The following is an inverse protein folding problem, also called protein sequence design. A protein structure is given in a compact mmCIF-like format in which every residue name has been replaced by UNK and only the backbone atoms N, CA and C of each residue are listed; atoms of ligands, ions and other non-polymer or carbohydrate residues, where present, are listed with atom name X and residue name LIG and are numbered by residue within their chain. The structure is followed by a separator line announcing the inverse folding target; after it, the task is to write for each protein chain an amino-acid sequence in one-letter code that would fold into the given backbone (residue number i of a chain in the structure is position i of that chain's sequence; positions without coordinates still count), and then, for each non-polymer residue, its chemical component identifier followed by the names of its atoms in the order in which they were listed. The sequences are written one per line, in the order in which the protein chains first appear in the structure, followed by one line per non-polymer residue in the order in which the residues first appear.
data_IF_217746107588
#
_entry.id   IF_217746107588
#
_cell.length_a   1.000
_cell.length_b   1.000
_cell.length_c   1.000
_cell.angle_alpha   90.00
_cell.angle_beta   90.00
_cell.angle_gamma   90.00
#
_symmetry.space_group_name_H-M   'P 1'
#
loop_
_entity.id
_entity.type
_entity.pdbx_description
1 polymer ?
#
# COMPACT_ATOMS: atom_id res chain seq x y z
N UNK A 1 -9.66 -31.01 20.84
CA UNK A 1 -8.77 -30.84 21.81
C UNK A 1 -7.19 -30.63 21.23
N UNK A 2 -7.52 -31.05 19.69
CA UNK A 2 -5.69 -31.08 19.16
C UNK A 2 -5.18 -29.81 18.32
N UNK A 3 -6.23 -28.58 18.60
CA UNK A 3 -5.63 -27.59 17.90
C UNK A 3 -4.65 -26.53 18.92
N UNK A 4 -4.77 -26.73 19.91
CA UNK A 4 -3.81 -26.49 20.84
C UNK A 4 -2.42 -26.47 21.11
N UNK A 5 -2.00 -27.61 20.57
CA UNK A 5 -0.65 -28.07 20.92
C UNK A 5 0.10 -27.62 19.43
N UNK A 6 -0.60 -27.64 18.23
CA UNK A 6 0.91 -27.14 16.98
C UNK A 6 0.59 -25.57 16.81
N UNK A 7 -0.05 -24.84 17.44
CA UNK A 7 -0.04 -23.52 17.63
C UNK A 7 1.02 -23.16 17.91
N UNK A 8 1.94 -23.88 18.35
CA UNK A 8 3.58 -23.17 19.13
C UNK A 8 4.48 -23.79 18.31
N UNK A 9 4.30 -24.55 16.99
CA UNK A 9 5.23 -25.08 16.21
C UNK A 9 5.26 -24.00 14.61
N UNK A 10 4.08 -22.96 14.55
CA UNK A 10 4.00 -22.65 13.22
C UNK A 10 3.63 -21.13 13.72
N UNK A 11 4.63 -20.19 13.01
CA UNK A 11 4.66 -19.19 13.23
C UNK A 11 4.03 -18.08 11.90
N UNK A 12 2.42 -17.72 12.87
CA UNK A 12 1.13 -17.46 12.19
C UNK A 12 2.08 -15.84 11.39
N UNK A 13 1.33 -15.46 10.33
CA UNK A 13 1.97 -14.35 9.33
C UNK A 13 0.96 -13.18 8.88
N UNK A 14 1.52 -11.93 9.23
CA UNK A 14 0.37 -11.20 8.45
C UNK A 14 0.82 -10.78 7.14
N UNK A 15 0.21 -10.07 6.38
CA UNK A 15 0.80 -9.29 5.17
C UNK A 15 0.38 -8.62 4.54
N UNK A 16 0.94 -7.32 4.04
CA UNK A 16 0.45 -6.46 3.45
C UNK A 16 0.94 -6.51 2.15
N UNK A 17 -0.16 -7.06 1.18
CA UNK A 17 0.04 -7.03 0.11
C UNK A 17 -0.27 -6.02 -0.87
N UNK A 18 0.44 -5.15 -0.85
CA UNK A 18 0.48 -3.87 -1.44
C UNK A 18 0.72 -3.79 -2.84
N UNK A 19 -0.07 -2.55 -3.99
CA UNK A 19 0.46 -2.66 -5.15
C UNK A 19 2.20 -2.79 -5.27
N UNK A 20 2.86 -1.72 -4.38
CA UNK A 20 3.97 -1.14 -4.89
C UNK A 20 4.87 -2.14 -4.23
N UNK A 21 4.91 -2.59 -2.48
CA UNK A 21 5.97 -3.40 -1.78
C UNK A 21 4.47 -4.34 -0.95
N UNK A 22 5.51 -5.43 -0.68
CA UNK A 22 4.71 -6.75 -0.32
C UNK A 22 5.65 -6.52 1.32
N UNK A 23 5.17 -6.08 2.63
CA UNK A 23 5.52 -6.52 3.79
C UNK A 23 4.85 -7.78 4.59
N UNK A 24 5.91 -8.37 5.06
CA UNK A 24 5.19 -9.40 5.53
C UNK A 24 5.90 -9.57 7.56
N UNK A 25 5.03 -9.74 8.63
CA UNK A 25 5.24 -9.60 9.31
C UNK A 25 5.27 -11.20 10.11
N UNK A 26 5.94 -11.70 10.83
CA UNK A 26 5.56 -12.91 11.74
C UNK A 26 5.67 -12.28 13.07
N UNK A 27 4.66 -13.09 13.77
CA UNK A 27 4.20 -13.41 15.19
C UNK A 27 5.51 -13.55 15.63
N UNK A 28 5.37 -12.97 17.08
CA UNK A 28 6.77 -12.57 17.63
C UNK A 28 8.05 -12.09 17.75
N UNK A 29 8.43 -11.52 15.94
CA UNK A 29 9.58 -11.57 15.39
C UNK A 29 9.42 -9.96 14.85
N UNK A 30 8.14 -9.37 14.50
CA UNK A 30 7.86 -8.34 13.92
C UNK A 30 7.77 -8.40 12.37
N UNK A 31 8.20 -7.03 11.96
CA UNK A 31 8.13 -6.64 10.16
C UNK A 31 9.77 -7.68 9.84
N UNK A 32 9.42 -8.84 9.08
CA UNK A 32 10.66 -9.70 8.94
C UNK A 32 11.00 -9.68 6.81
N UNK A 33 10.03 -9.22 6.62
CA UNK A 33 10.42 -8.87 4.86
C UNK A 33 9.85 -8.01 4.76
N UNK A 34 10.35 -6.86 3.49
CA UNK A 34 10.18 -6.05 3.20
C UNK A 34 10.59 -5.82 1.41
N UNK A 35 9.44 -6.26 0.60
CA UNK A 35 10.13 -6.31 -0.75
C UNK A 35 9.11 -5.73 -2.14
N UNK A 36 9.35 -5.35 -3.09
CA UNK A 36 8.68 -4.75 -4.08
C UNK A 36 7.62 -5.84 -4.33
N UNK A 37 6.28 -5.58 -4.67
CA UNK A 37 5.90 -6.62 -5.50
C UNK A 37 5.78 -6.67 -6.81
N UNK A 38 6.85 -7.12 -6.85
CA UNK A 38 7.80 -7.60 -8.56
C UNK A 38 7.97 -8.68 -8.72
N UNK A 39 7.81 -9.32 -10.04
CA UNK A 39 8.14 -10.53 -10.19
C UNK A 39 8.22 -10.79 -11.45
N UNK A 40 9.88 -11.66 -12.11
CA UNK A 40 10.62 -11.40 -13.31
C UNK A 40 10.36 -12.63 -13.96
N UNK A 41 9.27 -13.21 -14.73
CA UNK A 41 9.32 -14.08 -15.63
C UNK A 41 9.77 -14.68 -17.05
N UNK A 42 10.01 -15.44 -17.49
CA UNK A 42 10.13 -15.84 -18.76
C UNK A 42 9.06 -15.52 -19.82
N UNK A 43 9.42 -15.16 -20.78
CA UNK A 43 7.80 -14.85 -21.81
C UNK A 43 7.91 -16.16 -22.45
N UNK A 44 6.47 -16.07 -22.24
CA UNK A 44 5.93 -17.37 -23.12
C UNK A 44 5.52 -18.32 -22.06
N UNK A 45 5.94 -18.78 -20.83
CA UNK A 45 5.89 -20.28 -20.07
C UNK A 45 5.59 -19.59 -18.75
N UNK A 46 5.34 -17.99 -18.12
CA UNK A 46 5.42 -17.72 -17.11
C UNK A 46 6.22 -18.25 -15.54
N UNK A 47 7.43 -19.27 -16.09
CA UNK A 47 8.34 -19.36 -15.32
C UNK A 47 9.11 -18.34 -14.50
N UNK A 48 8.81 -18.45 -13.24
CA UNK A 48 9.32 -17.06 -12.30
C UNK A 48 10.98 -17.51 -12.09
N UNK A 49 11.63 -16.29 -12.45
CA UNK A 49 13.11 -15.89 -12.49
C UNK A 49 13.07 -15.28 -11.47
N UNK A 50 12.50 -13.93 -11.40
CA UNK A 50 13.16 -13.11 -10.19
C UNK A 50 11.68 -12.86 -9.45
N UNK A 51 11.78 -12.50 -7.78
CA UNK A 51 11.02 -12.31 -7.03
C UNK A 51 11.47 -11.01 -6.12
N UNK A 52 10.65 -9.73 -5.54
CA UNK A 52 10.95 -8.31 -4.84
C UNK A 52 12.34 -7.96 -5.66
N UNK A 53 13.08 -7.85 -4.92
CA UNK A 53 14.10 -6.44 -5.22
C UNK A 53 15.09 -7.02 -6.05
N UNK A 54 15.56 -8.09 -6.33
CA UNK A 54 15.84 -8.80 -7.51
C UNK A 54 15.16 -8.65 -9.08
N UNK A 55 13.99 -8.93 -9.01
CA UNK A 55 13.27 -8.53 -10.17
C UNK A 55 12.95 -6.73 -10.48
N UNK A 56 12.93 -6.12 -9.28
CA UNK A 56 12.06 -5.01 -9.83
C UNK A 56 13.55 -3.77 -9.96
N UNK A 57 14.95 -4.27 -9.70
CA UNK A 57 16.35 -4.17 -11.00
C UNK A 57 16.01 -4.85 -11.99
N UNK A 58 15.42 -5.50 -12.44
CA UNK A 58 14.89 -6.11 -13.52
C UNK A 58 13.95 -4.77 -14.97
N UNK A 59 13.24 -3.92 -14.29
CA UNK A 59 12.11 -3.72 -14.80
C UNK A 59 12.91 -2.34 -15.55
N UNK A 60 12.49 -2.05 -16.86
CA UNK A 60 12.85 -1.55 -17.81
C UNK A 60 14.07 -1.94 -18.64
N UNK A 61 14.52 -3.14 -18.27
CA UNK A 61 16.01 -3.64 -18.77
C UNK A 61 16.00 -4.71 -19.31
N UNK A 62 15.19 -5.45 -19.11
CA UNK A 62 14.74 -7.26 -19.47
C UNK A 62 14.89 -7.01 -20.65
N UNK A 63 15.65 -8.19 -21.60
CA UNK A 63 15.84 -8.45 -22.73
C UNK A 63 14.40 -9.20 -23.36
N UNK A 64 14.20 -9.40 -24.44
CA UNK A 64 12.42 -9.59 -25.03
C UNK A 64 11.99 -10.99 -24.43
N UNK A 65 13.19 -11.95 -24.22
CA UNK A 65 12.31 -13.02 -23.29
C UNK A 65 12.21 -13.45 -21.97
N UNK A 66 12.60 -12.06 -21.29
CA UNK A 66 12.07 -11.40 -20.17
C UNK A 66 10.74 -11.13 -19.73
N UNK A 67 9.76 -10.48 -18.92
CA UNK A 67 8.95 -9.51 -18.80
C UNK A 67 8.99 -9.47 -17.55
N UNK A 68 9.40 -8.37 -16.45
CA UNK A 68 9.14 -8.06 -15.46
C UNK A 68 7.47 -7.07 -15.05
N UNK A 69 7.21 -7.59 -14.53
CA UNK A 69 5.24 -7.47 -14.07
C UNK A 69 5.55 -7.42 -12.54
N UNK A 70 4.55 -6.10 -12.48
CA UNK A 70 3.47 -6.12 -11.03
C UNK A 70 2.05 -6.73 -11.30
N UNK A 71 2.52 -8.51 -10.41
CA UNK A 71 1.26 -8.66 -10.38
C UNK A 71 -0.53 -8.10 -10.06
N UNK A 72 0.35 -6.86 -9.23
CA UNK A 72 -1.19 -6.25 -8.66
C UNK A 72 -0.92 -5.06 -8.81
N UNK A 73 -2.14 -4.71 -9.50
CA UNK A 73 -2.68 -3.65 -9.96
C UNK A 73 -3.68 -2.52 -9.04
N UNK A 74 -3.43 -1.54 -8.99
CA UNK A 74 -4.54 -0.74 -8.02
C UNK A 74 -5.43 -1.32 -7.49
N UNK A 75 -4.60 -1.79 -6.07
CA UNK A 75 -5.11 -2.79 -5.55
C UNK A 75 -5.49 -4.40 -5.35
N UNK A 76 -5.81 -4.57 -6.61
CA UNK A 76 -6.42 -5.66 -7.01
C UNK A 76 -5.46 -6.79 -7.56
N UNK A 77 -5.93 -7.74 -7.51
CA UNK A 77 -4.63 -8.95 -8.33
C UNK A 77 -4.64 -8.76 -9.86
N UNK A 78 -3.74 -8.48 -10.47
CA UNK A 78 -4.17 -8.30 -11.76
C UNK A 78 -3.29 -9.39 -12.53
N UNK A 79 -2.52 -10.43 -11.64
CA UNK A 79 -2.42 -11.91 -12.76
C UNK A 79 -2.31 -12.76 -11.75
N UNK A 80 -2.99 -14.16 -11.19
CA UNK A 80 -3.09 -14.86 -9.84
C UNK A 80 -2.41 -15.76 -10.09
N UNK A 81 -1.55 -16.45 -11.24
CA UNK A 81 -0.56 -17.44 -11.10
C UNK A 81 0.79 -16.76 -10.83
N UNK A 82 1.00 -15.51 -11.25
CA UNK A 82 2.00 -14.68 -10.78
C UNK A 82 2.00 -14.27 -9.79
N UNK A 83 0.98 -13.93 -8.94
CA UNK A 83 0.50 -13.63 -7.14
C UNK A 83 1.13 -14.52 -6.55
N UNK A 84 -0.29 -15.74 -6.89
CA UNK A 84 0.15 -16.77 -6.35
C UNK A 84 1.57 -17.38 -6.02
N UNK A 85 2.50 -16.95 -6.60
CA UNK A 85 4.39 -17.32 -6.80
C UNK A 85 4.96 -16.65 -5.87
N UNK A 86 4.38 -15.45 -6.33
CA UNK A 86 5.17 -14.35 -5.30
C UNK A 86 4.66 -14.51 -4.23
N UNK A 87 3.59 -15.06 -3.26
CA UNK A 87 3.04 -15.28 -2.15
C UNK A 87 3.42 -16.47 -1.35
N UNK A 88 3.95 -17.37 -2.39
CA UNK A 88 4.55 -18.62 -2.25
C UNK A 88 5.92 -18.05 -1.83
N UNK A 89 6.98 -17.72 -2.75
CA UNK A 89 7.80 -17.22 -2.46
C UNK A 89 8.03 -16.41 -0.88
N UNK A 90 7.57 -15.36 -0.62
CA UNK A 90 7.46 -14.39 0.52
C UNK A 90 7.45 -15.54 1.62
N UNK A 91 6.31 -16.06 1.60
CA UNK A 91 5.81 -17.32 2.78
C UNK A 91 6.84 -18.24 2.88
N UNK A 92 7.48 -19.17 1.92
CA UNK A 92 8.70 -20.22 2.09
C UNK A 92 9.97 -19.01 2.59
N UNK A 93 10.32 -18.03 2.13
CA UNK A 93 11.32 -17.43 2.89
C UNK A 93 11.05 -16.79 3.95
N UNK A 94 10.03 -16.68 5.10
CA UNK A 94 10.06 -16.58 6.10
C UNK A 94 9.50 -17.68 7.01
N UNK A 95 8.83 -18.66 6.32
CA UNK A 95 8.43 -19.81 7.24
C UNK A 95 9.40 -20.72 7.02
N UNK A 96 9.80 -21.43 8.57
CA UNK A 96 10.95 -21.68 9.46
C UNK A 96 10.67 -23.53 8.62
N UNK A 97 11.66 -23.92 7.56
CA UNK A 97 11.17 -25.33 7.06
C UNK A 97 11.51 -26.36 7.81
N UNK A 98 11.80 -26.16 9.19
CA UNK A 98 12.13 -27.30 9.82
C UNK A 98 10.24 -27.11 10.83
N UNK A 99 9.45 -26.69 10.21
CA UNK A 99 8.40 -26.76 11.13
C UNK A 99 7.10 -27.19 9.95
N UNK A 100 6.92 -28.08 10.43
CA UNK A 100 5.72 -29.16 9.34
C UNK A 100 4.31 -28.38 9.05
N UNK A 101 3.74 -27.47 10.53
CA UNK A 101 2.54 -26.88 10.18
C UNK A 101 2.56 -25.72 9.55
N UNK A 102 1.84 -25.79 8.63
CA UNK A 102 1.12 -24.22 7.61
C UNK A 102 0.72 -23.29 8.72
N UNK A 103 1.17 -22.09 8.24
CA UNK A 103 1.08 -21.08 9.15
C UNK A 103 -0.42 -20.22 8.58
N UNK A 104 -1.24 -19.48 10.30
CA UNK A 104 -2.12 -18.63 9.82
C UNK A 104 -1.94 -17.69 9.31
N UNK A 105 -2.83 -17.06 8.06
CA UNK A 105 -2.46 -15.90 7.26
C UNK A 105 -3.02 -14.66 7.28
N UNK A 106 -2.82 -13.57 7.93
CA UNK A 106 -3.58 -12.36 8.11
C UNK A 106 -3.53 -11.65 6.76
N UNK A 107 -4.15 -11.23 5.88
CA UNK A 107 -3.86 -10.79 4.52
C UNK A 107 -4.70 -9.12 4.76
N UNK A 108 -3.89 -7.90 4.61
CA UNK A 108 -4.68 -6.28 4.22
C UNK A 108 -4.66 -6.70 2.75
N UNK A 109 -6.27 -6.41 2.58
CA UNK A 109 -7.03 -6.08 1.10
C UNK A 109 -7.29 -4.55 1.07
N UNK A 110 -7.36 -3.69 -0.33
CA UNK A 110 -8.40 -2.65 0.03
C UNK A 110 -9.86 -2.37 0.87
N UNK A 111 -10.31 -1.37 0.78
CA UNK A 111 -11.67 -1.21 1.12
C UNK A 111 -12.54 -1.59 0.19
N UNK A 112 -13.81 -2.37 -0.56
CA UNK A 112 -15.03 -1.87 -1.67
C UNK A 112 -13.89 -3.19 -2.38
N UNK A 113 -13.05 -4.30 -2.38
CA UNK A 113 -12.93 -5.36 -2.72
C UNK A 113 -14.16 -5.88 -3.43
N UNK A 114 -14.40 -6.85 -4.29
CA UNK A 114 -15.29 -7.81 -4.67
C UNK A 114 -15.08 -8.63 -3.97
N UNK A 115 -16.06 -9.99 -4.04
CA UNK A 115 -15.95 -11.52 -3.23
C UNK A 115 -15.26 -12.35 -4.37
N UNK A 116 -15.10 -12.01 -5.19
CA UNK A 116 -14.19 -12.80 -6.31
C UNK A 116 -12.88 -12.13 -6.28
N UNK A 117 -12.44 -10.85 -5.81
CA UNK A 117 -11.18 -10.35 -5.72
C UNK A 117 -10.87 -10.97 -3.93
N UNK A 118 -11.57 -11.13 -3.66
CA UNK A 118 -11.21 -11.42 -1.87
C UNK A 118 -10.74 -12.98 -2.04
N UNK A 119 -12.06 -13.30 -2.49
CA UNK A 119 -11.79 -15.11 -2.67
C UNK A 119 -10.72 -15.70 -3.88
N UNK A 120 -10.63 -14.96 -5.12
CA UNK A 120 -8.93 -15.11 -5.67
C UNK A 120 -7.87 -14.62 -4.66
N UNK A 121 -7.94 -13.44 -3.66
CA UNK A 121 -6.49 -14.03 -2.85
C UNK A 121 -7.13 -14.49 -1.88
N UNK A 122 -7.65 -15.04 -1.22
CA UNK A 122 -7.38 -16.81 -0.27
C UNK A 122 -7.03 -17.73 -0.95
N UNK A 123 -7.70 -17.85 -2.01
CA UNK A 123 -6.92 -19.00 -3.17
C UNK A 123 -5.64 -18.86 -3.56
N UNK A 124 -5.38 -18.19 -3.55
CA UNK A 124 -3.51 -17.55 -3.88
C UNK A 124 -2.73 -17.72 -2.59
N UNK A 125 -3.24 -17.33 -1.43
CA UNK A 125 -2.53 -17.58 -0.08
C UNK A 125 -2.68 -19.40 0.25
N UNK A 126 -3.95 -19.65 -0.10
CA UNK A 126 -4.42 -20.66 0.02
C UNK A 126 -3.10 -22.01 -0.24
N UNK A 127 -2.96 -21.89 -1.74
CA UNK A 127 -2.47 -22.07 -2.48
C UNK A 127 -0.62 -22.15 -2.70
N UNK A 128 0.21 -21.31 -1.64
CA UNK A 128 1.02 -20.81 -1.35
C UNK A 128 1.32 -21.61 -0.12
N UNK A 129 0.58 -22.22 0.42
CA UNK A 129 0.63 -22.80 1.41
C UNK A 129 0.26 -22.60 3.13
N UNK A 130 -0.63 -21.67 2.75
CA UNK A 130 -1.42 -20.77 4.36
C UNK A 130 -2.41 -22.05 4.84
N UNK A 131 -2.38 -22.64 5.98
CA UNK A 131 -3.45 -23.16 6.32
C UNK A 131 -4.83 -22.32 6.94
N UNK A 132 -4.91 -21.17 7.39
CA UNK A 132 -6.33 -20.48 7.47
C UNK A 132 -5.76 -19.12 6.98
N UNK A 133 -6.77 -18.17 6.26
CA UNK A 133 -6.52 -17.14 5.52
C UNK A 133 -7.58 -16.43 6.25
N UNK A 134 -7.32 -15.10 7.09
CA UNK A 134 -8.09 -13.94 7.15
C UNK A 134 -7.74 -12.97 6.22
N UNK A 135 -8.68 -11.98 5.81
CA UNK A 135 -8.88 -10.80 5.02
C UNK A 135 -9.28 -9.69 6.44
N UNK A 136 -8.37 -8.70 6.30
CA UNK A 136 -8.78 -7.21 6.70
C UNK A 136 -8.61 -6.12 5.75
N UNK A 137 -9.68 -5.29 5.83
CA UNK A 137 -9.49 -4.28 5.42
C UNK A 137 -8.16 -3.28 5.86
N UNK A 138 -7.42 -2.71 4.25
CA UNK A 138 -6.00 -2.21 4.91
C UNK A 138 -6.26 -1.01 5.88
N UNK A 139 -7.20 -0.05 5.47
CA UNK A 139 -7.14 1.19 6.32
C UNK A 139 -7.90 0.66 7.96
N UNK A 140 -8.72 -0.39 8.17
CA UNK A 140 -8.56 -0.86 9.82
C UNK A 140 -7.30 -1.45 10.06
N UNK A 141 -6.79 -2.20 9.37
CA UNK A 141 -5.10 -2.62 9.55
C UNK A 141 -4.42 -1.79 9.57
N UNK A 142 -4.19 -0.44 8.92
CA UNK A 142 -3.27 0.42 9.37
C UNK A 142 -3.71 1.43 10.74
N UNK A 143 -5.10 1.51 10.82
CA UNK A 143 -5.41 2.10 12.18
C UNK A 143 -5.18 1.50 13.51
N UNK A 144 -5.21 -0.21 13.40
CA UNK A 144 -4.57 -0.51 14.50
C UNK A 144 -2.85 -0.94 14.35
N UNK A 145 -2.74 -0.63 13.62
CA UNK A 145 -1.05 -0.70 13.29
C UNK A 145 -0.37 0.71 14.09
N UNK A 146 -1.26 2.04 13.49
CA UNK A 146 -0.32 2.79 14.14
C UNK A 146 -0.90 3.02 15.32
N UNK A 147 -1.90 2.32 16.16
CA UNK A 147 -2.56 2.51 17.50
C UNK A 147 -3.56 3.50 17.87
N UNK A 148 -4.37 3.99 16.86
CA UNK A 148 -5.70 4.06 16.62
C UNK A 148 -6.39 3.38 17.86
N UNK A 149 -7.37 3.85 18.71
CA UNK A 149 -8.09 3.56 19.39
C UNK A 149 -9.38 3.11 18.88
N UNK A 150 -9.39 1.85 17.80
CA UNK A 150 -10.74 1.63 17.13
C UNK A 150 -11.66 0.82 17.97
N UNK A 151 -11.20 0.63 18.98
CA UNK A 151 -12.83 -0.32 19.98
C UNK A 151 -13.32 0.80 20.82
N UNK A 152 -13.04 1.99 20.81
CA UNK A 152 -13.99 3.38 21.56
C UNK A 152 -14.83 3.96 20.67
N UNK A 153 -15.77 4.06 21.30
CA UNK A 153 -16.92 4.61 20.70
C UNK A 153 -16.46 6.79 20.39
N UNK A 154 -15.76 6.46 19.53
CA UNK A 154 -15.27 7.94 19.32
C UNK A 154 -14.38 7.50 17.74
N UNK A 155 -14.61 8.87 17.16
CA UNK A 155 -14.12 9.16 15.57
C UNK A 155 -12.45 8.93 15.34
N UNK A 156 -12.26 7.72 15.03
CA UNK A 156 -10.71 8.12 14.40
C UNK A 156 -11.01 7.71 12.40
N UNK A 157 -10.44 8.47 12.06
CA UNK A 157 -9.93 8.69 10.57
C UNK A 157 -8.30 8.34 10.22
N UNK A 158 -8.34 7.55 9.58
CA UNK A 158 -7.57 7.17 8.65
C UNK A 158 -6.98 7.17 7.29
N UNK A 159 -6.05 7.80 6.74
CA UNK A 159 -5.65 7.91 5.27
C UNK A 159 -4.59 7.25 4.78
N UNK A 160 -5.00 6.03 4.32
CA UNK A 160 -3.61 5.47 4.12
C UNK A 160 -3.53 5.78 2.39
N UNK A 161 -2.42 5.99 2.34
CA UNK A 161 -1.84 6.76 0.86
C UNK A 161 -0.92 5.11 0.20
N UNK A 162 -1.42 4.40 -0.44
CA UNK A 162 -0.44 3.27 -0.64
C UNK A 162 0.19 3.73 -2.03
N UNK A 163 0.76 2.27 -2.95
CA UNK A 163 0.92 2.49 -4.36
C UNK A 163 0.10 3.01 -5.67
N UNK A 164 -0.73 2.02 -5.64
CA UNK A 164 -2.15 1.87 -6.28
C UNK A 164 -3.31 2.44 -6.00
N UNK A 165 -3.25 2.52 -4.77
CA UNK A 165 -4.80 3.07 -3.93
C UNK A 165 -4.67 3.87 -2.86
N UNK A 166 -5.48 5.15 -2.35
CA UNK A 166 -5.45 5.43 -1.05
C UNK A 166 -7.01 5.34 -1.01
N UNK A 167 -7.02 4.94 0.83
CA UNK A 167 -7.97 4.39 1.43
C UNK A 167 -8.52 5.06 2.82
N UNK A 168 -9.35 6.09 2.47
CA UNK A 168 -9.61 7.11 3.64
C UNK A 168 -11.45 6.58 4.50
N UNK A 169 -10.55 6.42 5.63
CA UNK A 169 -11.82 5.62 6.37
C UNK A 169 -12.22 5.90 8.05
N UNK A 170 -12.87 5.99 8.34
CA UNK A 170 -14.00 6.69 9.36
C UNK A 170 -14.19 5.20 10.38
N UNK A 171 -13.79 4.67 11.61
CA UNK A 171 -13.57 4.16 12.59
C UNK A 171 -14.12 4.22 13.66
N UNK A 172 -15.29 3.53 13.77
CA UNK A 172 -15.40 3.59 15.41
C UNK A 172 -15.94 1.86 15.72
N UNK A 173 -15.76 1.51 17.32
CA UNK A 173 -16.70 0.39 17.84
C UNK A 173 -16.02 -1.04 17.12
N UNK A 174 -14.82 -0.77 16.70
CA UNK A 174 -14.13 -1.83 16.24
C UNK A 174 -14.68 -1.85 14.92
N UNK A 175 -15.73 -1.16 13.78
CA UNK A 175 -16.05 -1.02 12.61
C UNK A 175 -15.60 0.08 11.51
N UNK A 176 -15.81 -0.22 10.73
CA UNK A 176 -15.71 1.06 9.56
C UNK A 176 -17.08 1.55 9.46
N UNK A 177 -17.42 2.72 9.92
CA UNK A 177 -18.05 3.31 9.73
C UNK A 177 -18.83 4.01 8.00
N UNK A 178 -17.38 4.79 7.17
CA UNK A 178 -17.67 5.15 6.24
C UNK A 178 -16.06 4.89 5.40
N UNK A 179 -16.07 4.17 4.51
CA UNK A 179 -14.82 4.20 3.75
C UNK A 179 -14.92 4.60 2.12
N UNK A 180 -13.89 4.96 1.93
CA UNK A 180 -13.55 5.54 0.36
C UNK A 180 -12.39 4.87 0.44
N UNK A 181 -11.88 4.30 -0.95
CA UNK A 181 -11.35 3.31 -2.05
C UNK A 181 -10.78 4.47 -3.44
N UNK A 182 -9.80 5.17 -3.66
CA UNK A 182 -9.79 5.68 -4.84
C UNK A 182 -8.28 4.86 -5.32
N UNK A 183 -8.61 4.86 -6.69
CA UNK A 183 -6.79 4.49 -7.64
C UNK A 183 -6.25 5.49 -7.94
N UNK A 184 -6.14 6.19 -7.00
CA UNK A 184 -4.93 7.61 -7.25
C UNK A 184 -3.85 7.26 -5.96
N UNK A 185 -2.88 7.05 -6.31
CA UNK A 185 -1.92 7.23 -5.11
C UNK A 185 -0.13 7.14 -5.94
N UNK A 186 0.49 6.82 -4.99
CA UNK A 186 2.11 6.46 -5.63
C UNK A 186 2.42 6.43 -6.79
N UNK A 187 1.91 5.52 -7.52
CA UNK A 187 1.89 5.29 -9.25
C UNK A 187 1.63 6.41 -10.07
N UNK A 188 0.41 6.94 -10.27
CA UNK A 188 -0.18 7.89 -10.50
C UNK A 188 0.66 9.21 -10.45
N UNK A 189 1.31 8.92 -9.01
CA UNK A 189 2.20 10.49 -8.45
C UNK A 189 3.57 10.69 -9.31
N UNK A 190 4.10 9.13 -9.44
CA UNK A 190 4.50 9.29 -10.72
C UNK A 190 4.65 9.15 -12.48
N UNK A 191 3.14 8.48 -12.63
CA UNK A 191 3.15 9.13 -13.83
C UNK A 191 3.06 10.39 -14.25
N UNK A 192 2.56 11.06 -13.35
CA UNK A 192 2.17 12.43 -12.92
C UNK A 192 3.30 13.11 -13.77
N UNK A 193 4.30 12.84 -13.26
CA UNK A 193 5.43 13.65 -13.38
C UNK A 193 6.16 12.40 -14.47
N UNK A 194 6.04 11.82 -14.95
CA UNK A 194 6.31 10.91 -16.10
C UNK A 194 6.63 12.22 -17.65
N UNK A 195 4.63 12.41 -17.66
CA UNK A 195 3.61 12.85 -18.38
C UNK A 195 4.38 14.83 -18.33
N UNK A 196 4.56 15.33 -17.41
CA UNK A 196 4.95 16.41 -17.04
C UNK A 196 6.44 16.65 -17.60
N UNK A 197 7.35 16.01 -17.72
CA UNK A 197 8.66 15.30 -18.10
C UNK A 197 8.39 15.57 -19.56
N UNK A 198 7.38 14.73 -20.14
CA UNK A 198 7.24 14.18 -21.52
C UNK A 198 6.62 15.74 -22.26
N UNK A 199 5.61 16.36 -21.30
CA UNK A 199 5.09 17.79 -22.10
C UNK A 199 5.91 18.78 -22.28
N UNK A 200 6.26 19.25 -20.86
CA UNK A 200 7.29 20.52 -21.00
C UNK A 200 8.43 19.95 -21.25
N UNK A 201 9.40 19.40 -21.67
CA UNK A 201 10.28 19.14 -21.92
C UNK A 201 11.02 18.31 -23.00
N UNK A 202 9.78 17.63 -23.56
CA UNK A 202 9.79 16.08 -24.74
C UNK A 202 10.73 15.28 -24.29
N UNK A 203 10.94 15.00 -22.79
CA UNK A 203 11.74 14.18 -21.90
C UNK A 203 11.40 12.61 -21.65
N UNK A 204 11.56 11.92 -22.23
CA UNK A 204 11.33 10.46 -21.84
C UNK A 204 11.89 9.89 -20.64
N UNK A 205 11.28 9.80 -19.33
CA UNK A 205 11.98 9.13 -18.64
C UNK A 205 10.68 8.05 -18.07
N UNK A 206 11.71 6.90 -17.29
CA UNK A 206 10.71 5.79 -16.92
C UNK A 206 10.61 6.00 -15.71
N UNK A 207 9.45 5.33 -14.97
CA UNK A 207 8.82 4.91 -13.75
C UNK A 207 9.44 5.00 -12.77
N UNK A 208 10.87 4.31 -12.37
CA UNK A 208 11.98 4.68 -11.38
C UNK A 208 12.61 5.80 -11.66
N UNK A 209 12.13 6.30 -12.71
CA UNK A 209 13.52 8.11 -12.56
C UNK A 209 12.11 8.75 -11.94
N UNK A 210 10.84 8.59 -12.33
CA UNK A 210 9.98 9.76 -11.71
C UNK A 210 9.93 9.04 -9.72
N UNK A 211 9.60 8.14 -9.80
CA UNK A 211 9.93 7.53 -7.97
C UNK A 211 10.87 8.13 -7.32
N UNK A 212 11.90 8.21 -7.70
CA UNK A 212 13.45 8.62 -7.76
C UNK A 212 12.72 10.56 -7.48
N UNK A 213 12.41 10.86 -8.29
CA UNK A 213 12.03 12.06 -8.37
C UNK A 213 11.30 12.84 -7.41
N UNK A 214 9.97 12.03 -7.11
CA UNK A 214 9.17 12.33 -6.09
C UNK A 214 9.70 12.09 -4.73
N UNK A 215 10.48 11.28 -4.79
CA UNK A 215 11.07 11.39 -3.03
C UNK A 215 12.03 12.36 -2.92
N UNK A 216 13.07 11.97 -4.18
CA UNK A 216 13.83 13.64 -4.08
C UNK A 216 13.51 15.01 -3.46
N UNK A 217 12.35 15.12 -4.51
CA UNK A 217 11.78 16.55 -4.39
C UNK A 217 10.42 17.11 -4.32
N UNK A 218 9.62 16.03 -4.62
CA UNK A 218 8.11 15.82 -4.39
C UNK A 218 8.00 16.81 -3.34
N UNK A 219 7.09 17.40 -3.48
CA UNK A 219 6.01 17.97 -2.23
C UNK A 219 4.64 18.13 -2.60
N UNK A 220 3.52 17.98 -1.37
CA UNK A 220 2.21 18.69 -1.37
C UNK A 220 1.76 19.98 -1.45
N UNK A 221 2.94 20.92 -0.91
CA UNK A 221 2.63 22.12 -0.31
C UNK A 221 4.18 23.10 -0.66
N UNK A 222 4.42 24.06 -0.60
CA UNK A 222 4.86 24.86 -0.81
C UNK A 222 6.09 24.47 0.14
N UNK A 223 7.42 24.91 -0.46
CA UNK A 223 8.89 24.67 0.55
C UNK A 223 9.22 26.18 0.92
N UNK A 224 9.51 26.58 1.70
CA UNK A 224 10.70 27.82 2.41
C UNK A 224 11.51 28.09 1.06
N UNK A 225 12.21 26.07 0.87
CA UNK A 225 13.53 26.46 -0.31
C UNK A 225 13.30 25.48 -1.29
N UNK A 226 13.29 26.00 -2.38
CA UNK A 226 13.19 25.15 -3.29
C UNK A 226 14.60 24.18 -3.89
N UNK A 227 14.51 23.00 -4.52
CA UNK A 227 15.04 22.06 -4.59
C UNK A 227 15.37 21.75 -6.48
N UNK A 228 16.45 21.14 -6.63
CA UNK A 228 16.43 21.00 -7.80
C UNK A 228 17.32 19.52 -7.88
N UNK A 229 16.90 18.85 -9.39
CA UNK A 229 17.53 17.41 -9.23
C UNK A 229 18.10 17.13 -10.71
N UNK A 230 19.25 16.68 -11.04
CA UNK A 230 19.52 16.55 -12.73
C UNK A 230 18.60 15.27 -13.04
N UNK A 231 18.04 15.09 -14.03
CA UNK A 231 17.45 14.34 -14.42
C UNK A 231 18.12 13.47 -16.28
N UNK A 232 17.66 12.47 -16.18
CA UNK A 232 18.67 11.80 -17.34
C UNK A 232 17.75 11.43 -18.15
N UNK A 233 17.31 11.20 -19.52
CA UNK A 233 16.05 10.61 -20.18
C UNK A 233 16.29 9.71 -21.71
N UNK A 234 15.53 10.25 -22.79
CA UNK A 234 15.77 10.12 -23.61
C UNK A 234 15.22 11.45 -24.66
N UNK A 235 15.66 12.18 -25.16
CA UNK A 235 15.28 13.28 -25.97
C UNK A 235 13.93 12.99 -27.26
N UNK A 236 12.89 13.05 -26.59
CA UNK A 236 11.61 12.27 -27.65
C UNK A 236 11.78 13.58 -29.66
N UNK A 237 12.56 13.99 -29.43
CA UNK A 237 12.37 14.81 -31.18
C UNK A 237 13.84 14.25 -31.26
N UNK A 238 14.88 14.48 -30.93
CA UNK A 238 16.41 14.05 -31.35
C UNK A 238 16.63 12.40 -31.31
N UNK A 239 16.07 12.05 -30.45
CA UNK A 239 15.88 10.41 -29.99
C UNK A 239 17.03 10.04 -29.24
N UNK A 240 18.16 10.82 -28.83
CA UNK A 240 19.19 11.16 -28.29
C UNK A 240 19.26 10.80 -26.43
N UNK A 241 19.97 10.44 -25.52
CA UNK A 241 20.12 10.70 -24.21
C UNK A 241 20.59 12.22 -24.38
N UNK A 242 19.52 12.57 -23.31
CA UNK A 242 19.27 14.22 -22.74
C UNK A 242 19.63 14.26 -21.17
N UNK A 243 20.13 15.43 -20.62
CA UNK A 243 20.32 15.69 -19.39
C UNK A 243 19.88 17.04 -19.00
N UNK A 244 18.79 17.13 -17.92
CA UNK A 244 18.39 18.63 -17.77
C UNK A 244 18.00 18.95 -16.39
N UNK A 245 17.92 19.78 -15.96
CA UNK A 245 17.28 20.32 -14.16
C UNK A 245 15.65 20.35 -14.01
N UNK A 246 15.63 19.89 -13.28
CA UNK A 246 14.25 19.85 -13.14
C UNK A 246 13.93 20.44 -11.68
N UNK A 247 13.09 21.37 -10.96
CA UNK A 247 12.85 22.00 -9.74
C UNK A 247 11.77 21.50 -8.79
N UNK A 248 11.68 21.39 -7.45
CA UNK A 248 10.46 20.89 -6.52
C UNK A 248 8.87 21.61 -7.26
N UNK A 249 9.06 23.08 -7.64
CA UNK A 249 8.23 23.51 -7.86
C UNK A 249 7.14 23.12 -9.13
N UNK A 250 8.21 22.73 -10.08
CA UNK A 250 7.52 21.94 -10.85
C UNK A 250 7.16 20.31 -11.18
N UNK A 251 7.99 19.94 -9.90
CA UNK A 251 7.32 18.34 -9.79
C UNK A 251 6.45 18.31 -8.82
N UNK A 252 5.64 20.02 -7.82
CA UNK A 252 4.69 20.12 -7.04
C UNK A 252 3.52 20.63 -8.20
N UNK A 253 3.92 21.08 -9.30
CA UNK A 253 2.80 21.02 -10.38
C UNK A 253 2.30 19.90 -11.20
N UNK A 254 3.39 19.29 -11.32
CA UNK A 254 3.13 17.67 -11.75
C UNK A 254 2.12 17.29 -11.02
N UNK A 255 2.12 17.50 -10.17
CA UNK A 255 1.34 16.24 -9.09
C UNK A 255 0.16 17.09 -8.29
N UNK A 256 -0.14 18.40 -9.13
CA UNK A 256 -1.33 19.16 -8.53
C UNK A 256 -2.67 18.14 -9.10
N UNK A 257 -2.61 17.68 -9.84
CA UNK A 257 -4.46 16.73 -10.29
C UNK A 257 -4.58 15.65 -9.42
N UNK A 258 -3.41 14.70 -9.33
CA UNK A 258 -3.60 13.48 -8.30
C UNK A 258 -3.88 13.91 -7.17
N UNK A 259 -3.23 14.79 -6.03
CA UNK A 259 -3.04 15.40 -5.01
C UNK A 259 -4.65 15.74 -4.98
N UNK A 260 -5.12 16.15 -5.63
CA UNK A 260 -6.43 17.19 -5.54
C UNK A 260 -7.35 16.11 -5.56
N UNK A 261 -7.23 14.91 -5.92
CA UNK A 261 -8.21 14.19 -6.12
C UNK A 261 -8.21 12.86 -5.18
N UNK A 262 -6.81 13.11 -4.39
CA UNK A 262 -7.04 12.26 -2.50
C UNK A 262 -7.60 13.49 -1.72
N UNK A 263 -6.83 14.71 -1.95
CA UNK A 263 -7.95 15.69 -1.20
C UNK A 263 -9.65 15.67 -0.61
N UNK A 264 -10.08 15.48 -2.26
CA UNK A 264 -11.14 15.30 -2.86
C UNK A 264 -11.98 13.98 -2.05
N UNK A 265 -11.18 12.95 -1.83
CA UNK A 265 -11.55 11.77 -1.57
C UNK A 265 -11.62 11.99 -0.02
N UNK A 266 -10.85 12.70 1.29
CA UNK A 266 -11.10 12.69 2.51
C UNK A 266 -12.25 14.24 2.71
N UNK A 267 -12.66 14.70 2.09
CA UNK A 267 -12.97 15.79 2.34
C UNK A 267 -14.50 15.13 1.76
N UNK A 268 -14.89 14.18 0.71
CA UNK A 268 -15.97 13.42 0.59
C UNK A 268 -16.16 12.83 1.93
N UNK A 269 -15.27 12.10 2.46
CA UNK A 269 -15.48 10.95 3.69
C UNK A 269 -15.89 11.90 4.97
N UNK A 270 -15.61 13.34 5.24
CA UNK A 270 -15.79 13.67 6.02
C UNK A 270 -16.95 14.51 6.10
N UNK A 271 -17.64 14.94 4.81
CA UNK A 271 -18.72 15.32 4.85
C UNK A 271 -20.07 13.92 4.64
N UNK A 272 -19.35 12.94 4.89
CA UNK A 272 -20.42 11.28 5.07
C UNK A 272 -19.90 11.20 6.95
N UNK A 273 -18.72 11.98 7.63
CA UNK A 273 -19.29 11.35 9.26
C UNK A 273 -20.28 12.01 10.07
N UNK A 274 -20.85 10.73 10.88
CA UNK A 274 -22.00 11.75 11.76
C UNK A 274 -21.46 13.05 12.33
N UNK A 275 -22.29 13.78 12.74
CA UNK A 275 -21.98 14.59 13.91
C UNK A 275 -21.21 14.73 14.91
N UNK A 276 -21.48 13.25 15.28
CA UNK A 276 -21.03 12.68 17.32
C UNK A 276 -19.35 12.39 16.94
N UNK A 277 -19.71 11.61 15.78
CA UNK A 277 -17.87 11.17 15.07
C UNK A 277 -16.90 12.83 14.48
N UNK A 278 -17.70 13.67 14.01
CA UNK A 278 -17.35 14.45 13.34
C UNK A 278 -16.54 15.50 14.55
N UNK A 279 -17.10 15.47 15.20
CA UNK A 279 -16.58 16.23 16.39
C UNK A 279 -15.31 15.85 17.20
N UNK A 280 -15.44 14.28 17.11
CA UNK A 280 -14.31 13.88 18.08
C UNK A 280 -13.02 14.21 17.25
N UNK A 281 -13.31 14.30 15.56
CA UNK A 281 -11.95 14.72 14.98
C UNK A 281 -11.49 15.96 14.91
N UNK A 282 -11.93 16.89 15.30
CA UNK A 282 -11.68 18.08 16.15
C UNK A 282 -10.49 18.30 17.02
N UNK A 283 -10.56 17.26 17.60
CA UNK A 283 -9.70 17.27 18.90
C UNK A 283 -8.69 16.06 18.63
N UNK A 284 -9.09 14.99 18.21
CA UNK A 284 -7.97 13.62 17.64
C UNK A 284 -7.45 14.22 16.03
N UNK A 285 -8.13 14.32 15.74
CA UNK A 285 -7.56 15.05 13.82
C UNK A 285 -7.50 13.74 12.87
N UNK A 286 -6.60 13.96 11.75
CA UNK A 286 -6.68 12.72 10.56
C UNK A 286 -5.31 12.32 10.91
N UNK A 287 -5.22 10.68 10.57
CA UNK A 287 -3.81 10.06 10.91
C UNK A 287 -3.16 9.16 8.87
N UNK A 288 -2.11 9.95 8.57
CA UNK A 288 -1.70 10.14 7.63
C UNK A 288 -1.00 8.25 7.42
N UNK A 289 -1.19 7.40 6.95
CA UNK A 289 -0.22 6.25 6.97
C UNK A 289 0.22 6.10 5.12
N UNK A 290 0.71 5.15 5.02
CA UNK A 290 1.37 4.65 3.60
C UNK A 290 2.61 5.45 3.24
N UNK A 291 2.61 4.94 1.84
CA UNK A 291 4.01 5.32 1.51
C UNK A 291 3.65 7.00 0.56
N UNK A 292 3.07 7.45 0.53
CA UNK A 292 2.12 8.61 -0.34
C UNK A 292 1.92 9.64 0.73
N UNK A 293 2.20 9.54 2.58
CA UNK A 293 2.15 10.41 3.82
C UNK A 293 3.31 10.67 3.86
N UNK A 294 4.84 10.01 3.60
CA UNK A 294 6.17 10.54 3.60
C UNK A 294 5.97 11.87 2.22
N UNK A 295 4.95 12.25 1.52
CA UNK A 295 5.50 13.31 0.38
C UNK A 295 5.14 14.62 1.32
N UNK A 296 5.72 15.31 1.26
CA UNK A 296 6.53 16.34 1.95
C UNK A 296 5.23 17.58 2.25
N UNK A 297 5.06 17.92 2.83
CA UNK A 297 3.57 19.49 3.12
C UNK A 297 2.39 18.55 3.25
N UNK A 298 2.43 16.85 2.70
CA UNK A 298 1.12 16.69 2.64
C UNK A 298 0.22 16.85 3.81
N UNK A 299 0.42 17.00 4.96
CA UNK A 299 0.03 16.64 6.30
C UNK A 299 -0.67 18.09 6.78
N UNK A 300 0.39 19.55 6.02
CA UNK A 300 -0.30 20.53 5.80
C UNK A 300 -1.25 20.89 4.95
N UNK A 301 -0.91 20.53 3.63
CA UNK A 301 -2.30 20.67 2.97
C UNK A 301 -3.14 20.40 2.80
N UNK A 302 -3.35 19.07 3.65
CA UNK A 302 -5.03 18.38 4.14
C UNK A 302 -5.27 19.05 5.48
N UNK A 303 -4.93 19.76 6.61
CA UNK A 303 -4.70 20.54 7.57
C UNK A 303 -5.63 21.39 7.01
N UNK A 304 -5.13 22.74 6.28
CA UNK A 304 -5.13 23.22 5.64
C UNK A 304 -6.58 23.16 4.65
N UNK A 305 -6.65 22.31 3.81
CA UNK A 305 -7.90 21.76 3.24
C UNK A 305 -9.04 21.39 3.79
N UNK A 306 -9.28 21.06 5.21
CA UNK A 306 -9.89 20.24 6.42
C UNK A 306 -10.20 20.77 7.40
N UNK A 307 -9.21 22.44 7.66
CA UNK A 307 -9.16 22.87 9.05
C UNK A 307 -9.04 21.86 10.19
N UNK A 308 -8.55 20.51 9.52
CA UNK A 308 -8.13 19.59 11.20
C UNK A 308 -6.82 19.18 11.43
N UNK A 309 -6.69 18.79 12.44
CA UNK A 309 -5.08 18.63 12.61
C UNK A 309 -4.77 17.35 11.81
N UNK A 310 -3.68 17.18 11.46
CA UNK A 310 -3.20 16.13 10.25
C UNK A 310 -1.83 15.77 11.36
N UNK A 311 -1.52 14.63 11.27
CA UNK A 311 -0.81 13.74 11.65
C UNK A 311 0.28 12.66 10.53
N UNK A 312 1.22 12.61 10.49
CA UNK A 312 1.65 11.45 9.94
C UNK A 312 2.30 9.97 10.73
N UNK A 313 1.96 8.96 10.78
CA UNK A 313 2.59 8.57 11.39
C UNK A 313 3.83 8.11 11.37
N UNK A 314 4.30 7.01 12.79
CA UNK A 314 5.60 7.58 13.02
C UNK A 314 6.48 6.66 12.12
N UNK A 315 5.74 5.29 11.52
CA UNK A 315 6.20 4.95 10.61
C UNK A 315 5.22 4.04 10.06
N UNK A 316 4.84 4.91 8.69
CA UNK A 316 3.64 5.00 8.26
C UNK A 316 3.59 3.64 7.04
N UNK A 317 4.91 3.87 6.23
CA UNK A 317 4.97 2.21 5.32
C UNK A 317 5.01 1.01 6.27
N UNK A 318 4.96 0.84 7.50
CA UNK A 318 4.57 -0.29 7.93
C UNK A 318 3.45 -0.31 8.79
N UNK A 319 2.10 0.66 9.01
CA UNK A 319 1.22 0.52 9.19
C UNK A 319 0.19 -0.34 9.53
N UNK A 320 0.16 -0.92 7.71
CA UNK A 320 -0.58 -2.13 7.82
C UNK A 320 -0.33 -3.45 8.00
N UNK A 321 0.82 -3.55 7.63
CA UNK A 321 1.95 -4.66 8.34
C UNK A 321 1.36 -4.86 9.69
N UNK A 322 1.90 -3.92 10.54
CA UNK A 322 2.18 -4.08 11.76
C UNK A 322 0.64 -3.90 12.62
N UNK A 323 -0.26 -3.70 11.98
CA UNK A 323 -1.74 -4.10 11.86
C UNK A 323 -2.27 -5.44 11.45
N UNK A 324 -1.53 -6.27 10.77
CA UNK A 324 -2.06 -7.12 10.68
C UNK A 324 -1.07 -7.91 11.44
N UNK A 325 -0.10 -8.02 11.75
CA UNK A 325 0.73 -8.45 12.86
C UNK A 325 -0.28 -8.50 14.32
N UNK A 326 -0.28 -7.68 15.22
CA UNK A 326 -1.17 -6.89 16.33
C UNK A 326 -2.54 -8.06 15.99
N UNK A 327 -3.22 -8.13 15.07
CA UNK A 327 -4.52 -9.26 15.17
C UNK A 327 -4.26 -11.04 14.91
N UNK A 328 -2.90 -10.91 14.72
CA UNK A 328 -2.63 -12.21 14.89
C UNK A 328 -2.32 -12.80 16.62
N UNK A 329 -2.31 -11.49 17.33
CA UNK A 329 -2.24 -12.07 19.10
C UNK A 329 -3.72 -12.26 19.39
N UNK A 330 -4.77 -11.25 18.56
CA UNK A 330 -5.68 -11.14 19.17
C UNK A 330 -6.54 -12.01 18.66
N UNK A 331 -6.77 -13.13 18.42
CA UNK A 331 -7.92 -13.98 17.90
C UNK A 331 -9.52 -13.43 17.24
N UNK A 332 -9.74 -13.36 18.91
CA UNK A 332 -10.74 -12.83 18.91
C UNK A 332 -11.44 -11.68 18.45
N UNK A 333 -10.47 -10.52 18.70
CA UNK A 333 -10.55 -9.18 17.62
C UNK A 333 -10.66 -9.33 16.43
N UNK A 334 -9.21 -10.35 15.83
CA UNK A 334 -9.28 -10.35 14.20
C UNK A 334 -10.66 -10.59 13.65
N UNK A 335 -11.74 -11.92 14.90
CA UNK A 335 -12.33 -12.55 14.00
C UNK A 335 -13.85 -11.26 14.04
N UNK A 336 -13.47 -10.15 14.21
CA UNK A 336 -14.84 -9.03 14.92
C UNK A 336 -14.31 -8.29 13.64
N UNK A 337 -12.99 -7.76 13.74
CA UNK A 337 -12.81 -7.06 11.98
C UNK A 337 -12.38 -7.83 11.03
N UNK A 338 -11.97 -8.98 11.24
CA UNK A 338 -11.73 -9.48 9.79
C UNK A 338 -12.90 -9.63 8.77
N UNK A 339 -13.17 -9.22 7.89
CA UNK A 339 -14.03 -9.20 6.78
C UNK A 339 -15.03 -10.78 6.88
N UNK A 340 -16.12 -10.48 8.17
CA UNK A 340 -16.78 -11.72 8.04
C UNK A 340 -17.74 -12.36 6.86
N UNK A 341 -17.53 -13.45 6.66
CA UNK A 341 -18.32 -14.27 5.57
C UNK A 341 -19.59 -15.03 6.49
N UNK A 342 -20.22 -14.16 7.57
CA UNK A 342 -21.21 -13.80 8.37
C UNK A 342 -22.56 -13.71 7.33
N UNK A 343 -22.78 -13.65 5.96
CA UNK A 343 -23.80 -13.65 5.64
C UNK A 343 -24.54 -14.62 4.46
N UNK A 344 -24.21 -15.76 5.07
CA UNK A 344 -24.95 -16.75 4.30
C UNK A 344 -24.31 -18.40 5.58
N UNK A 345 -25.43 -18.26 6.48
CA UNK A 345 -26.38 -19.68 7.29
C UNK A 345 -27.62 -19.32 7.33
#
# INVERSE_FOLDING_TARGET
MFNGLFGWLSSDIGIDLGTANTLVYVKDQGIVLREPSVVAVQAGTNKVLAVGDEAKRMLGRTPANIVAVRPLKDGVIADFEVTEAMLRHFISKVHNRRVRARPRVVIAVPSGITEVEKRAVRESATHAGAREVYLIEEPMAAAIGVGLPVQDPAGNMIIDIGGGTTEVALISLSGIVFSRSVRVAGDELDEAIVQYMKRAYNLMIGERTAEEIKIKIGSAYPSEKETSVEVKGRDLVAGLPKTLMITSQEVREALLEPISTIVDSVRITLERCPPELSADLVDRGLVLAGGGALLRGFDKLLSEETGLPVHVAEDPLSAVAEGTGKCLNELKFLRQVASSDRQWR
#
